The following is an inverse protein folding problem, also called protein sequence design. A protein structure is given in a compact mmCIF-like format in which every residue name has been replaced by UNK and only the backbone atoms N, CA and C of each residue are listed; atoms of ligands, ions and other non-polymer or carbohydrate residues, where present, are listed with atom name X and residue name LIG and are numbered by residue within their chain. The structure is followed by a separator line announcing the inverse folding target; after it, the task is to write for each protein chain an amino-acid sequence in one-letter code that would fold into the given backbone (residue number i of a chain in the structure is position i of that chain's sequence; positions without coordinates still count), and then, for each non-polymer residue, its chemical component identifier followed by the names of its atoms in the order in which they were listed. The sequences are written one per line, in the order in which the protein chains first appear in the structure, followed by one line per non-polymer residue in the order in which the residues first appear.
data_IF_336866804774
#
_entry.id   IF_336866804774
#
_cell.length_a   1.000
_cell.length_b   1.000
_cell.length_c   1.000
_cell.angle_alpha   90.00
_cell.angle_beta   90.00
_cell.angle_gamma   90.00
#
_symmetry.space_group_name_H-M   'P 1'
#
loop_
_entity.id
_entity.type
_entity.pdbx_description
1 polymer ?
#
# COMPACT_ATOMS: atom_id res chain seq x y z
N UNK A 1 6.65 -5.71 -8.61
CA UNK A 1 5.52 -5.07 -8.19
C UNK A 1 5.77 -4.05 -7.09
N UNK A 2 4.78 -3.04 -7.65
CA UNK A 2 5.02 -2.37 -6.14
C UNK A 2 3.91 -2.12 -5.49
N UNK A 3 3.88 -2.49 -4.11
CA UNK A 3 2.36 -2.14 -3.22
C UNK A 3 1.72 -0.77 -2.98
N UNK A 4 0.82 -0.83 -3.39
CA UNK A 4 0.09 0.71 -2.88
C UNK A 4 -1.00 0.45 -1.72
N UNK A 5 -0.81 0.82 -0.62
CA UNK A 5 -2.06 1.11 0.16
C UNK A 5 -3.01 2.28 -0.34
N UNK A 6 -4.03 2.55 0.82
CA UNK A 6 -4.86 3.16 0.51
C UNK A 6 -4.38 4.95 0.97
N UNK A 7 -3.61 4.89 1.53
CA UNK A 7 -3.00 6.12 1.80
C UNK A 7 -2.16 6.82 0.66
N UNK A 8 -1.36 5.67 0.14
CA UNK A 8 -0.70 5.76 -1.19
C UNK A 8 -1.75 6.64 -1.76
N UNK A 9 -2.87 5.77 -2.66
CA UNK A 9 -3.50 6.29 -3.96
C UNK A 9 -4.25 7.34 -3.48
N UNK A 10 -4.98 7.38 -2.08
CA UNK A 10 -5.26 9.13 -1.73
C UNK A 10 -4.55 10.21 -2.14
N UNK A 11 -2.94 9.83 -1.97
CA UNK A 11 -1.90 10.86 -2.38
C UNK A 11 -1.60 10.84 -4.10
N UNK A 12 -2.16 9.88 -4.56
CA UNK A 12 -1.80 10.56 -6.00
C UNK A 12 -3.08 11.11 -6.72
N UNK A 13 -4.41 10.89 -6.35
CA UNK A 13 -5.72 11.39 -6.60
C UNK A 13 -5.49 12.78 -5.70
N UNK A 14 -5.06 12.98 -4.61
CA UNK A 14 -5.44 14.51 -3.89
C UNK A 14 -4.32 15.29 -3.41
N UNK A 15 -3.59 16.00 -4.11
CA UNK A 15 -2.52 16.85 -3.70
C UNK A 15 -2.27 16.98 -2.33
N UNK A 16 -1.22 16.65 -1.72
CA UNK A 16 -0.56 16.91 -0.39
C UNK A 16 0.71 16.82 -0.18
N UNK A 17 1.29 17.38 0.69
CA UNK A 17 2.87 17.64 0.52
C UNK A 17 3.90 16.53 -0.09
N UNK A 18 3.82 15.10 0.34
CA UNK A 18 4.47 13.73 -0.50
C UNK A 18 4.47 13.64 -1.69
N UNK A 19 3.10 14.02 -2.57
CA UNK A 19 2.44 13.90 -3.10
C UNK A 19 3.31 13.78 -4.75
N UNK A 20 3.72 15.15 -4.37
CA UNK A 20 5.12 15.24 -5.97
C UNK A 20 5.98 14.08 -5.86
N UNK A 21 6.68 14.00 -4.66
CA UNK A 21 7.61 13.04 -4.15
C UNK A 21 7.15 11.48 -4.55
N UNK A 22 6.45 11.24 -3.82
CA UNK A 22 5.38 10.09 -4.41
C UNK A 22 5.32 9.71 -5.99
N UNK A 23 4.90 10.63 -6.84
CA UNK A 23 4.74 10.46 -8.23
C UNK A 23 6.20 10.56 -8.83
N UNK A 24 7.07 11.32 -8.78
CA UNK A 24 8.59 11.35 -8.55
C UNK A 24 8.85 9.61 -8.58
N UNK A 25 9.08 9.21 -6.93
CA UNK A 25 9.39 8.07 -7.54
C UNK A 25 9.06 6.77 -7.74
N UNK A 26 7.39 7.07 -8.14
CA UNK A 26 6.86 6.07 -8.88
C UNK A 26 7.00 6.25 -10.55
N UNK A 27 7.52 7.62 -10.93
CA UNK A 27 7.56 8.07 -12.52
C UNK A 27 9.34 7.01 -12.42
N UNK A 28 9.61 6.94 -11.43
CA UNK A 28 11.36 6.52 -11.41
C UNK A 28 11.01 5.09 -12.31
N UNK A 29 10.41 4.18 -11.88
CA UNK A 29 9.82 2.79 -12.63
C UNK A 29 8.51 2.13 -12.71
N UNK A 30 8.67 3.33 -13.87
CA UNK A 30 7.54 2.99 -14.73
C UNK A 30 6.79 1.93 -15.41
N UNK A 31 8.10 0.61 -15.49
CA UNK A 31 8.05 -0.30 -15.82
C UNK A 31 7.55 -1.24 -15.09
N UNK A 32 7.33 -0.87 -13.61
CA UNK A 32 7.29 -1.67 -12.41
C UNK A 32 5.19 -1.40 -12.43
N UNK A 33 4.92 -2.71 -12.32
CA UNK A 33 3.39 -2.98 -11.95
C UNK A 33 2.61 -2.42 -10.60
N UNK A 34 1.74 -1.69 -10.29
CA UNK A 34 1.39 -1.40 -9.22
C UNK A 34 -0.05 -2.48 -8.68
N UNK A 35 0.02 -3.29 -7.58
CA UNK A 35 -0.52 -3.89 -6.82
C UNK A 35 -1.43 -2.99 -5.74
N UNK A 36 -2.38 -3.82 -5.40
CA UNK A 36 -3.16 -3.18 -3.67
C UNK A 36 -4.09 -4.52 -3.65
N UNK A 37 -4.78 -4.33 -2.20
CA UNK A 37 -6.08 -4.83 -2.31
C UNK A 37 -7.16 -4.45 -2.67
N UNK A 38 -8.49 -4.56 -3.16
CA UNK A 38 -9.65 -4.73 -3.17
C UNK A 38 -10.21 -3.47 -2.15
N UNK A 39 -9.70 -3.73 -0.83
CA UNK A 39 -10.20 -2.92 0.29
C UNK A 39 -9.48 -1.44 -0.26
N UNK A 40 -8.77 -1.10 -1.10
CA UNK A 40 -8.13 0.53 -1.39
C UNK A 40 -8.74 0.84 -2.03
N UNK A 41 -9.93 0.64 -2.71
CA UNK A 41 -10.94 1.02 -3.61
C UNK A 41 -11.65 1.64 -2.62
N UNK A 42 -11.90 0.89 -1.62
CA UNK A 42 -12.99 1.76 -0.80
C UNK A 42 -12.61 2.72 0.42
N UNK A 43 -11.56 1.83 0.50
CA UNK A 43 -10.85 3.13 1.57
C UNK A 43 -10.35 4.34 1.05
N UNK A 44 -10.13 4.29 -0.08
CA UNK A 44 -9.68 5.31 -0.60
C UNK A 44 -10.94 6.55 -1.09
N UNK A 45 -12.10 5.62 -1.84
CA UNK A 45 -13.60 6.34 -2.18
C UNK A 45 -13.63 6.74 -0.26
N UNK A 46 -13.87 6.34 0.20
CA UNK A 46 -14.16 7.24 2.37
C UNK A 46 -13.31 8.20 2.38
N UNK A 47 -12.40 8.24 2.55
CA UNK A 47 -11.37 9.17 2.76
C UNK A 47 -11.52 10.19 1.83
N UNK A 48 -11.36 10.16 0.68
CA UNK A 48 -11.85 11.29 0.15
C UNK A 48 -13.16 12.22 -0.28
N UNK A 49 -13.81 11.15 0.38
CA UNK A 49 -15.53 11.86 0.41
C UNK A 49 -15.55 12.80 1.60
N UNK A 50 -14.58 12.11 2.68
CA UNK A 50 -14.57 12.74 4.13
C UNK A 50 -13.61 14.20 3.87
N UNK A 51 -12.36 13.91 3.69
CA UNK A 51 -11.49 15.11 3.57
C UNK A 51 -10.94 15.79 2.24
N UNK A 52 -11.97 15.52 1.05
CA UNK A 52 -11.25 15.97 -0.56
C UNK A 52 -12.43 15.56 -1.14
N UNK A 53 -13.65 15.98 -1.01
CA UNK A 53 -14.84 15.17 -1.66
C UNK A 53 -14.97 15.81 -3.08
N UNK A 54 -14.22 17.02 -3.68
CA UNK A 54 -14.06 17.27 -4.92
C UNK A 54 -13.49 16.87 -5.89
N UNK A 55 -12.07 15.75 -5.13
CA UNK A 55 -11.11 15.32 -5.61
C UNK A 55 -11.38 13.74 -6.03
N UNK A 56 -12.63 13.11 -5.59
CA UNK A 56 -13.21 11.90 -5.72
C UNK A 56 -13.59 11.33 -7.03
N UNK A 57 -13.86 12.23 -8.00
CA UNK A 57 -13.83 11.84 -9.41
C UNK A 57 -12.73 11.46 -9.92
N UNK A 58 -11.27 11.77 -9.51
CA UNK A 58 -10.23 11.32 -9.93
C UNK A 58 -9.66 10.11 -9.62
N UNK A 59 -10.68 9.49 -8.19
CA UNK A 59 -10.10 8.12 -8.00
C UNK A 59 -10.38 7.14 -9.16
N UNK A 60 -11.44 6.94 -9.92
CA UNK A 60 -11.10 5.51 -11.12
C UNK A 60 -9.75 5.73 -11.73
N UNK A 61 -9.40 7.05 -12.53
CA UNK A 61 -8.33 7.12 -13.33
C UNK A 61 -7.38 6.47 -12.55
N UNK A 62 -6.93 6.61 -11.06
CA UNK A 62 -5.73 6.27 -10.56
C UNK A 62 -5.77 4.75 -10.23
N UNK A 63 -6.65 4.06 -10.25
CA UNK A 63 -7.49 2.98 -9.68
C UNK A 63 -6.92 2.22 -11.07
N UNK A 64 -7.27 2.45 -12.48
CA UNK A 64 -7.48 2.19 -13.48
C UNK A 64 -5.96 1.52 -13.62
N UNK A 65 -4.84 2.03 -12.98
CA UNK A 65 -3.63 1.58 -12.99
C UNK A 65 -3.10 0.87 -12.06
N UNK A 66 -4.00 0.62 -10.83
CA UNK A 66 -3.44 -0.34 -9.98
C UNK A 66 -4.09 -1.73 -9.66
N UNK A 67 -3.60 -2.43 -10.09
CA UNK A 67 -4.11 -4.84 -10.26
C UNK A 67 -4.29 -4.48 -8.37
N UNK A 68 -6.17 -5.02 -8.51
CA UNK A 68 -6.72 -4.58 -7.25
C UNK A 68 -6.83 -6.17 -7.33
N UNK A 69 -5.89 -6.68 -5.96
CA UNK A 69 -6.29 -8.07 -5.73
C UNK A 69 -7.72 -8.46 -4.99
N UNK A 70 -8.35 -9.25 -4.99
CA UNK A 70 -9.66 -9.80 -4.31
C UNK A 70 -9.08 -10.77 -3.06
N UNK A 71 -9.93 -9.90 -2.21
CA UNK A 71 -9.36 -10.61 -0.56
C UNK A 71 -10.08 -12.58 -0.82
N UNK A 72 -9.17 -13.39 -1.32
CA UNK A 72 -9.30 -14.93 -1.18
C UNK A 72 -8.99 -15.14 -0.12
N UNK A 73 -9.30 -16.79 0.32
CA UNK A 73 -8.66 -17.83 1.33
C UNK A 73 -7.73 -17.66 1.98
N UNK A 74 -6.87 -17.90 0.89
CA UNK A 74 -5.18 -17.38 1.11
C UNK A 74 -4.62 -16.38 1.49
N UNK A 75 -5.39 -15.16 0.96
CA UNK A 75 -4.85 -13.99 1.90
C UNK A 75 -5.56 -13.57 3.86
N UNK A 76 -7.13 -14.39 3.26
CA UNK A 76 -7.43 -14.03 4.43
C UNK A 76 -6.69 -15.14 5.51
N UNK A 77 -6.06 -16.37 5.56
CA UNK A 77 -5.03 -16.80 6.05
C UNK A 77 -3.73 -16.19 6.73
N UNK A 78 -3.38 -15.79 5.50
CA UNK A 78 -2.07 -14.54 6.03
C UNK A 78 -2.91 -13.85 7.30
N UNK A 79 -3.81 -13.31 6.66
CA UNK A 79 -3.78 -11.82 7.10
C UNK A 79 -4.47 -12.25 8.99
N UNK A 80 -4.56 -13.64 9.07
CA UNK A 80 -5.58 -14.04 10.58
C UNK A 80 -3.70 -14.29 11.33
N UNK A 81 -2.71 -15.02 10.72
CA UNK A 81 -1.84 -15.24 11.04
C UNK A 81 -0.46 -13.72 11.34
N UNK A 82 -1.44 -13.09 10.58
CA UNK A 82 -0.31 -11.46 10.68
C UNK A 82 0.20 -11.20 12.46
N UNK A 83 1.49 -10.58 12.54
CA UNK A 83 1.93 -10.36 13.68
C UNK A 83 2.51 -8.95 13.89
N UNK A 84 2.33 -8.36 14.98
CA UNK A 84 1.79 -8.34 16.07
C UNK A 84 0.36 -8.48 16.24
N UNK A 85 -0.42 -9.46 16.68
CA UNK A 85 -2.00 -9.61 16.95
C UNK A 85 -2.23 -8.26 17.47
N UNK A 86 -1.88 -6.75 17.12
CA UNK A 86 -2.25 -6.29 17.80
C UNK A 86 -2.68 -5.27 16.22
N UNK A 87 -1.90 -5.37 15.19
CA UNK A 87 -2.72 -4.74 14.26
C UNK A 87 -3.84 -5.23 13.48
N UNK A 88 -4.51 -3.86 13.40
CA UNK A 88 -5.54 -3.97 12.97
C UNK A 88 -5.94 -5.06 11.72
N UNK A 89 -7.77 -5.34 11.69
CA UNK A 89 -7.93 -6.12 10.60
C UNK A 89 -7.98 -5.77 9.59
N UNK A 90 -7.96 -4.18 9.21
CA UNK A 90 -8.10 -4.05 7.90
C UNK A 90 -6.70 -3.95 6.99
N UNK A 91 -5.26 -3.27 8.01
CA UNK A 91 -3.87 -3.58 8.41
C UNK A 91 -3.54 -4.87 7.71
N UNK A 92 -4.22 -6.30 8.58
CA UNK A 92 -3.29 -7.67 8.69
C UNK A 92 -3.89 -7.78 6.66
N UNK A 93 -4.81 -7.36 6.41
CA UNK A 93 -5.40 -8.06 5.24
C UNK A 93 -4.71 -6.74 3.86
N UNK A 94 -4.12 -6.09 3.85
CA UNK A 94 -2.84 -5.23 3.05
C UNK A 94 -1.74 -5.98 3.53
N UNK A 95 -1.36 -6.32 4.63
CA UNK A 95 -0.11 -6.90 4.62
C UNK A 95 0.04 -8.31 4.38
N UNK A 96 -1.55 -9.38 4.40
CA UNK A 96 -1.76 -10.76 3.77
C UNK A 96 -1.72 -10.55 1.92
N UNK A 97 -2.48 -9.49 1.90
CA UNK A 97 -2.29 -9.24 0.27
C UNK A 97 -0.89 -8.87 -0.15
N UNK A 98 0.24 -8.16 0.45
CA UNK A 98 1.49 -8.10 0.09
C UNK A 98 2.23 -9.48 0.02
N UNK A 99 1.73 -9.83 1.09
CA UNK A 99 2.78 -11.67 1.34
C UNK A 99 2.20 -12.39 0.73
N UNK A 100 1.50 -12.17 -0.26
CA UNK A 100 0.44 -13.36 -0.92
C UNK A 100 1.33 -12.45 -2.26
N UNK A 101 1.73 -11.76 -2.78
CA UNK A 101 2.56 -11.14 -3.64
C UNK A 101 3.79 -11.32 -3.79
N UNK A 102 4.47 -11.75 -2.58
CA UNK A 102 5.55 -11.72 -2.25
C UNK A 102 6.60 -11.62 -2.74
N UNK A 103 6.93 -13.11 -4.30
CA UNK A 103 7.40 -13.24 -4.90
C UNK A 103 7.75 -12.05 -6.37
N UNK A 104 6.91 -11.53 -6.58
CA UNK A 104 7.14 -10.26 -7.39
C UNK A 104 7.31 -8.69 -6.94
N UNK A 105 7.13 -9.12 -5.54
CA UNK A 105 7.03 -7.95 -4.59
C UNK A 105 8.11 -6.85 -4.81
N UNK A 106 8.74 -5.91 -4.89
CA UNK A 106 9.40 -4.76 -4.48
C UNK A 106 9.86 -3.94 -3.67
N UNK A 107 8.57 -2.98 -3.35
CA UNK A 107 8.56 -2.05 -2.82
C UNK A 107 6.69 -2.25 -1.72
N UNK A 108 6.58 -1.74 -0.68
CA UNK A 108 5.85 -1.93 -0.23
C UNK A 108 4.98 -0.13 0.31
N UNK A 109 4.42 0.74 0.00
CA UNK A 109 4.20 2.05 0.25
C UNK A 109 3.01 2.45 0.96
N UNK A 110 3.50 2.68 2.07
CA UNK A 110 2.15 3.01 3.08
C UNK A 110 2.77 4.51 3.67
N UNK A 111 1.63 5.21 4.05
CA UNK A 111 2.06 6.84 4.67
C UNK A 111 1.16 6.26 6.37
N UNK A 112 0.91 5.38 6.51
CA UNK A 112 0.21 4.91 8.12
C UNK A 112 1.38 4.40 8.76
N UNK A 113 1.74 5.03 9.56
CA UNK A 113 3.12 4.76 10.10
C UNK A 113 2.89 3.38 11.34
N UNK A 114 1.40 2.94 11.44
CA UNK A 114 0.86 2.07 12.31
C UNK A 114 1.50 1.07 11.31
N UNK A 115 0.78 0.38 9.94
CA UNK A 115 1.03 -0.41 8.92
C UNK A 115 2.49 -0.38 8.52
N UNK A 116 2.78 0.85 8.24
CA UNK A 116 4.89 0.46 8.40
C UNK A 116 5.06 -0.34 9.36
N UNK A 117 5.12 0.19 10.29
CA UNK A 117 5.36 -0.55 11.35
C UNK A 117 5.32 -2.31 11.48
N UNK A 118 4.06 -2.31 11.32
CA UNK A 118 3.62 -3.71 11.19
C UNK A 118 4.47 -4.81 10.10
N UNK A 119 4.60 -3.77 9.16
CA UNK A 119 5.22 -4.36 7.83
C UNK A 119 6.64 -4.78 7.86
N UNK A 120 7.19 -3.80 8.77
CA UNK A 120 8.67 -3.76 9.41
C UNK A 120 8.62 -5.01 10.10
N UNK A 121 7.66 -4.90 11.44
CA UNK A 121 8.26 -6.36 12.24
C UNK A 121 7.92 -7.41 12.09
N UNK A 122 7.31 -7.75 10.63
CA UNK A 122 6.72 -9.08 10.28
C UNK A 122 7.90 -9.31 9.57
N UNK A 123 8.74 -8.87 9.50
CA UNK A 123 10.42 -9.23 8.56
C UNK A 123 11.48 -8.65 9.44
N UNK A 124 12.15 -9.20 10.14
CA UNK A 124 13.19 -9.90 10.83
C UNK A 124 14.35 -9.13 9.67
N UNK A 125 14.33 -8.02 8.84
CA UNK A 125 15.99 -7.68 7.75
C UNK A 125 15.32 -6.31 6.97
N UNK A 126 16.34 -5.74 7.59
CA UNK A 126 16.42 -4.42 6.83
C UNK A 126 15.66 -3.71 6.22
N UNK A 127 15.15 -2.66 7.07
CA UNK A 127 14.89 -1.16 6.31
C UNK A 127 15.93 -0.43 6.40
N UNK A 128 16.01 0.29 5.22
CA UNK A 128 17.12 1.46 4.91
C UNK A 128 15.61 2.29 4.60
N UNK A 129 15.72 3.13 5.27
CA UNK A 129 14.97 4.42 5.37
C UNK A 129 15.76 5.53 4.69
N UNK A 130 14.77 5.85 3.57
CA UNK A 130 15.21 7.28 3.10
C UNK A 130 14.08 8.09 2.70
N UNK A 131 14.28 9.17 3.02
CA UNK A 131 13.08 10.56 3.79
C UNK A 131 12.56 10.93 2.76
N UNK A 132 11.80 10.34 1.73
CA UNK A 132 11.00 11.13 0.75
C UNK A 132 10.06 10.59 0.08
N UNK A 133 9.65 9.21 0.45
CA UNK A 133 8.36 8.31 0.14
C UNK A 133 8.92 7.26 1.58
N UNK A 134 8.10 7.13 2.12
CA UNK A 134 8.12 6.01 3.21
C UNK A 134 7.48 4.78 2.59
N UNK A 135 8.97 4.36 1.21
CA UNK A 135 8.63 3.09 1.31
C UNK A 135 9.53 2.12 1.87
N UNK A 136 8.64 1.19 2.62
CA UNK A 136 9.44 -0.28 3.19
C UNK A 136 10.09 -0.86 2.02
N UNK A 137 11.72 -0.20 1.39
CA UNK A 137 12.46 -0.85 0.23
C UNK A 137 12.70 -1.99 0.69
N UNK A 138 12.27 -3.19 0.34
CA UNK A 138 12.26 -4.62 0.10
C UNK A 138 13.81 -4.90 0.97
N UNK A 139 13.77 -6.02 2.24
CA UNK A 139 14.44 -7.16 2.01
C UNK A 139 13.80 -8.26 2.11
N UNK A 140 14.53 -8.65 1.27
CA UNK A 140 13.47 -10.46 1.23
C UNK A 140 12.86 -11.04 2.06
N UNK A 141 11.47 -11.52 1.54
CA UNK A 141 10.65 -12.08 2.09
C UNK A 141 11.42 -13.57 1.53
N UNK A 142 12.26 -14.42 2.89
CA UNK A 142 12.27 -15.73 2.85
C UNK A 142 11.15 -16.40 3.05
#
# INVERSE_FOLDING_TARGET
MIYLDSTAVVKLVHAEPESAALRRWLGERAETEWISSVLTEIESFRALARYAPGAGSRLPAVLDQVDLIDLDSRIRILAQAAEPVTVRSLDTIHLGTALHSRAGLTSFVTYDKRLLDAASCGQAGESTGRPAARAASRSRLS
#
